data_IF_036584891172
#
_entry.id   IF_036584891172
#
_cell.length_a   1.000
_cell.length_b   1.000
_cell.length_c   1.000
_cell.angle_alpha   90.00
_cell.angle_beta   90.00
_cell.angle_gamma   90.00
#
_symmetry.space_group_name_H-M   'P 1'
#
loop_
_entity.id
_entity.type
_entity.pdbx_description
1 polymer ?
#
# COMPACT_ATOMS: atom_id res chain seq x y z
N UNK A 1 18.10 43.80 -18.72
CA UNK A 1 19.55 43.12 -18.40
C UNK A 1 19.30 41.74 -17.63
N UNK A 2 18.85 40.64 -18.14
CA UNK A 2 18.75 40.35 -19.50
C UNK A 2 17.50 39.33 -19.62
N UNK A 3 16.72 39.67 -20.09
CA UNK A 3 15.71 39.23 -21.46
C UNK A 3 16.00 37.87 -21.98
N UNK A 4 14.87 37.35 -22.33
CA UNK A 4 14.61 36.72 -23.52
C UNK A 4 12.80 35.72 -23.36
N UNK A 5 11.90 36.55 -24.38
CA UNK A 5 11.40 35.60 -25.24
C UNK A 5 10.15 34.50 -24.99
N UNK A 6 9.40 34.70 -25.65
CA UNK A 6 8.59 35.18 -26.37
C UNK A 6 6.73 34.64 -26.60
N UNK A 7 5.80 35.37 -26.45
CA UNK A 7 4.89 35.00 -27.15
C UNK A 7 4.03 33.93 -27.44
N UNK A 8 2.99 33.67 -26.89
CA UNK A 8 1.67 33.37 -26.60
C UNK A 8 1.14 33.31 -28.43
N UNK A 9 0.35 32.34 -29.24
CA UNK A 9 -0.54 32.33 -30.13
C UNK A 9 -1.40 30.96 -30.14
N UNK A 10 -2.62 31.38 -30.25
CA UNK A 10 -3.84 30.42 -30.53
C UNK A 10 -3.68 30.60 -31.69
N UNK A 11 -3.66 29.10 -32.34
CA UNK A 11 -4.01 28.75 -33.90
C UNK A 11 -5.69 28.07 -34.16
N UNK A 12 -6.57 28.78 -34.36
CA UNK A 12 -7.97 27.89 -34.78
C UNK A 12 -7.42 27.52 -36.23
N UNK A 13 -8.29 26.75 -36.82
CA UNK A 13 -7.66 26.16 -38.08
C UNK A 13 -8.17 24.76 -38.00
N UNK A 14 -9.72 25.20 -38.18
CA UNK A 14 -10.59 24.16 -39.56
C UNK A 14 -10.25 22.41 -39.27
N UNK A 15 -11.60 21.88 -38.60
CA UNK A 15 -12.65 20.65 -39.25
C UNK A 15 -11.68 19.40 -40.12
N UNK A 16 -11.63 18.44 -39.78
CA UNK A 16 -10.85 17.07 -40.07
C UNK A 16 -12.06 16.64 -38.89
N UNK A 17 -12.87 15.38 -39.64
CA UNK A 17 -13.78 14.14 -39.29
C UNK A 17 -13.32 13.20 -38.57
N UNK A 18 -13.23 12.84 -37.71
CA UNK A 18 -12.98 12.20 -36.73
C UNK A 18 -13.18 10.31 -36.75
N UNK A 19 -12.35 10.02 -37.83
CA UNK A 19 -12.34 8.58 -38.34
C UNK A 19 -10.98 7.91 -39.06
N UNK A 20 -10.06 8.83 -39.33
CA UNK A 20 -9.02 8.22 -40.15
C UNK A 20 -7.39 8.58 -40.30
N UNK A 21 -6.91 7.83 -39.26
CA UNK A 21 -5.73 7.82 -39.69
C UNK A 21 -4.44 6.86 -38.37
N UNK A 22 -5.48 5.47 -38.46
CA UNK A 22 -4.60 4.24 -38.46
C UNK A 22 -3.07 4.25 -38.94
N UNK A 23 -2.14 3.90 -37.76
CA UNK A 23 -0.75 4.14 -37.31
C UNK A 23 0.59 4.79 -38.14
N UNK A 24 1.37 5.27 -37.72
CA UNK A 24 2.62 4.95 -38.04
C UNK A 24 3.29 6.06 -36.86
N UNK A 25 3.59 5.70 -35.33
CA UNK A 25 4.59 5.83 -34.47
C UNK A 25 5.39 4.96 -33.64
N UNK A 26 6.21 3.85 -34.56
CA UNK A 26 6.94 2.81 -34.32
C UNK A 26 7.81 3.52 -33.07
N UNK A 27 7.86 2.83 -31.85
CA UNK A 27 9.22 2.75 -31.16
C UNK A 27 9.60 4.10 -29.97
N UNK A 28 8.66 4.57 -29.03
CA UNK A 28 9.54 4.54 -27.77
C UNK A 28 9.55 3.27 -26.86
N UNK A 29 10.92 2.64 -27.33
CA UNK A 29 10.82 1.84 -26.05
C UNK A 29 11.03 2.69 -24.89
N UNK A 30 9.50 2.21 -24.23
CA UNK A 30 10.05 2.68 -22.26
C UNK A 30 11.35 1.88 -22.48
N UNK A 31 12.12 2.37 -21.81
CA UNK A 31 13.18 1.60 -20.95
C UNK A 31 12.70 0.99 -19.66
N UNK A 32 12.51 -0.19 -19.78
CA UNK A 32 11.97 -0.87 -18.41
C UNK A 32 13.18 -0.74 -18.13
N UNK A 33 14.03 -0.46 -16.78
CA UNK A 33 15.01 -0.76 -16.59
C UNK A 33 13.75 -1.51 -14.60
N UNK A 34 14.15 -3.02 -15.83
CA UNK A 34 13.83 -4.51 -15.13
C UNK A 34 15.08 -3.97 -13.90
N UNK A 35 15.59 -3.35 -12.80
CA UNK A 35 16.11 -3.37 -11.89
C UNK A 35 15.23 -4.80 -10.77
N UNK A 36 15.27 -5.62 -11.16
CA UNK A 36 14.81 -6.55 -10.47
C UNK A 36 15.44 -6.00 -8.67
N UNK A 37 14.85 -5.22 -8.20
CA UNK A 37 15.01 -4.95 -6.72
C UNK A 37 14.14 -5.93 -6.17
N UNK A 38 13.97 -7.48 -5.94
CA UNK A 38 13.74 -7.84 -5.06
C UNK A 38 13.39 -7.66 -3.56
N UNK A 39 12.88 -6.42 -2.95
CA UNK A 39 12.18 -5.67 -2.13
C UNK A 39 12.12 -7.25 -0.72
N UNK A 40 12.51 -7.43 -0.02
CA UNK A 40 12.40 -8.29 0.80
C UNK A 40 10.70 -7.64 1.12
N UNK A 41 9.84 -8.55 1.48
CA UNK A 41 8.55 -8.48 2.24
C UNK A 41 8.38 -7.49 3.29
N UNK A 42 8.13 -6.17 3.20
CA UNK A 42 7.94 -5.18 4.56
C UNK A 42 7.24 -5.97 5.69
N UNK A 43 8.10 -6.05 6.55
CA UNK A 43 7.17 -6.45 8.53
C UNK A 43 6.48 -5.23 8.88
N UNK A 44 5.64 -5.51 9.56
CA UNK A 44 5.24 -4.37 10.54
C UNK A 44 5.99 -3.67 11.46
N UNK A 45 7.25 -4.77 11.49
CA UNK A 45 7.83 -3.98 12.86
C UNK A 45 8.89 -3.11 12.41
N UNK A 46 9.01 -3.85 10.93
CA UNK A 46 10.32 -2.55 10.13
C UNK A 46 9.54 -1.48 9.92
N UNK A 47 8.00 -0.93 9.64
CA UNK A 47 7.32 -0.07 9.18
C UNK A 47 6.86 0.63 9.96
N UNK A 48 6.98 -0.02 11.37
CA UNK A 48 6.92 0.89 12.63
C UNK A 48 8.19 1.55 13.23
N UNK A 49 9.24 1.10 13.12
CA UNK A 49 10.40 1.73 13.30
C UNK A 49 10.58 2.86 12.09
N UNK A 50 10.83 2.31 10.69
CA UNK A 50 11.20 4.19 10.06
C UNK A 50 10.09 4.77 9.80
N UNK A 51 8.75 4.41 9.96
CA UNK A 51 7.96 5.62 9.60
C UNK A 51 7.54 6.44 11.25
N UNK A 52 7.62 5.09 12.42
CA UNK A 52 7.12 6.32 13.42
C UNK A 52 8.30 6.63 14.22
N UNK A 53 8.91 5.68 15.11
CA UNK A 53 10.24 5.39 16.15
C UNK A 53 11.26 6.39 15.94
N UNK A 54 11.83 6.01 14.63
CA UNK A 54 13.32 6.92 14.02
C UNK A 54 12.86 8.43 13.56
N UNK A 55 11.44 8.62 13.30
CA UNK A 55 11.47 10.32 12.67
C UNK A 55 11.13 10.83 14.14
N UNK A 56 10.08 9.80 15.15
CA UNK A 56 10.10 10.78 16.17
C UNK A 56 11.34 10.89 17.77
N UNK A 57 12.43 10.06 17.56
CA UNK A 57 13.06 9.89 18.16
C UNK A 57 12.93 8.39 19.33
N UNK A 58 11.79 7.97 19.54
CA UNK A 58 10.90 7.06 20.55
C UNK A 58 11.60 5.68 20.30
N UNK A 59 12.21 5.58 21.42
CA UNK A 59 12.28 3.76 21.65
C UNK A 59 11.45 3.32 22.14
N UNK A 60 11.77 1.76 21.55
CA UNK A 60 10.77 0.56 21.75
C UNK A 60 10.23 0.80 23.16
N UNK A 61 11.19 0.87 23.90
CA UNK A 61 10.61 0.48 25.40
C UNK A 61 9.62 1.80 25.67
N UNK A 62 9.61 3.22 25.58
CA UNK A 62 9.25 4.18 25.43
C UNK A 62 7.74 4.19 25.28
N UNK A 63 7.68 3.58 23.88
CA UNK A 63 6.06 3.15 23.34
C UNK A 63 5.56 2.22 24.45
N UNK A 64 6.67 0.98 23.79
CA UNK A 64 5.64 -0.05 25.10
C UNK A 64 4.89 0.14 26.88
N UNK A 65 5.70 1.69 27.43
CA UNK A 65 5.75 2.05 28.74
C UNK A 65 3.79 2.77 28.40
N UNK A 66 4.23 3.78 27.30
CA UNK A 66 2.97 4.83 26.94
C UNK A 66 2.00 3.86 26.55
N UNK A 67 1.82 2.79 26.08
CA UNK A 67 0.89 2.04 25.76
C UNK A 67 0.22 1.25 26.93
N UNK A 68 0.70 0.95 27.28
CA UNK A 68 1.06 -0.37 28.17
C UNK A 68 0.79 -1.81 28.43
N UNK A 69 1.90 -1.72 27.55
CA UNK A 69 2.56 -3.44 26.75
C UNK A 69 4.00 -3.25 27.68
N UNK A 70 4.27 -5.06 27.54
CA UNK A 70 5.45 -5.15 28.15
C UNK A 70 6.39 -4.89 27.09
N UNK A 71 8.03 -4.61 27.34
CA UNK A 71 9.03 -3.80 26.46
C UNK A 71 8.73 -5.05 25.14
N UNK A 72 9.11 -6.12 26.01
CA UNK A 72 9.44 -7.51 25.05
C UNK A 72 8.42 -8.03 23.94
N UNK A 73 7.17 -7.33 24.32
CA UNK A 73 6.04 -7.67 23.25
C UNK A 73 6.42 -6.48 22.19
N UNK A 74 6.57 -5.63 22.50
CA UNK A 74 6.76 -4.48 21.69
C UNK A 74 8.19 -4.67 20.48
N UNK A 75 9.39 -5.51 21.28
CA UNK A 75 10.02 -6.07 20.61
C UNK A 75 9.85 -7.01 19.40
N UNK A 76 9.11 -7.61 20.24
CA UNK A 76 8.89 -9.02 19.35
C UNK A 76 7.58 -8.54 18.05
N UNK A 77 6.96 -7.60 18.60
CA UNK A 77 6.33 -6.95 16.95
C UNK A 77 7.33 -6.52 15.96
N UNK A 78 8.18 -5.33 16.66
CA UNK A 78 9.03 -4.53 15.88
C UNK A 78 10.45 -5.82 15.20
N UNK A 79 10.42 -6.47 15.66
CA UNK A 79 11.66 -7.94 15.23
C UNK A 79 10.57 -9.06 14.11
N UNK A 80 9.23 -8.86 13.84
CA UNK A 80 8.51 -9.59 13.31
C UNK A 80 8.43 -10.81 13.39
N UNK A 81 8.74 -10.75 15.21
CA UNK A 81 8.53 -12.12 15.13
C UNK A 81 7.19 -12.26 15.98
N UNK A 82 6.48 -11.12 15.94
CA UNK A 82 4.90 -11.52 16.14
C UNK A 82 4.08 -10.70 15.93
N UNK A 83 2.77 -10.80 15.58
CA UNK A 83 1.75 -9.68 14.69
C UNK A 83 1.38 -9.15 15.76
N UNK A 84 0.81 -7.92 15.67
CA UNK A 84 -0.41 -7.09 16.58
C UNK A 84 -1.93 -7.77 16.79
N UNK A 85 -1.63 -7.64 17.89
CA UNK A 85 -3.09 -7.76 18.41
C UNK A 85 -3.47 -6.54 18.57
N UNK A 86 -5.30 -6.61 17.97
CA UNK A 86 -6.32 -5.58 17.93
C UNK A 86 -6.43 -4.88 19.13
N UNK A 87 -5.68 -5.15 20.65
CA UNK A 87 -5.41 -3.89 21.25
C UNK A 87 -4.54 -3.21 21.33
N UNK A 88 -3.41 -3.75 20.96
CA UNK A 88 -1.90 -3.28 20.89
C UNK A 88 -2.32 -1.93 20.00
N UNK A 89 -2.53 -2.97 18.59
CA UNK A 89 -3.29 -2.02 17.29
C UNK A 89 -3.72 -0.60 17.71
N UNK A 90 -4.97 -0.70 18.58
CA UNK A 90 -5.91 0.26 18.85
C UNK A 90 -5.20 1.32 19.79
N UNK A 91 -4.55 0.92 20.57
CA UNK A 91 -3.31 1.40 21.64
C UNK A 91 -2.37 2.45 20.84
N UNK A 92 -1.69 2.00 19.93
CA UNK A 92 -1.01 2.67 19.11
C UNK A 92 -1.64 3.58 18.23
N UNK A 93 -2.70 3.55 17.32
CA UNK A 93 -3.66 4.45 17.11
C UNK A 93 -3.71 5.60 17.81
N UNK A 94 -4.32 5.26 18.77
CA UNK A 94 -4.48 6.53 20.08
C UNK A 94 -3.55 7.07 20.22
N UNK A 95 -2.17 6.67 20.69
CA UNK A 95 -0.96 7.27 21.10
C UNK A 95 -0.60 8.41 19.44
N UNK A 96 -0.78 7.56 18.59
CA UNK A 96 -0.35 8.34 17.33
C UNK A 96 -1.53 9.27 16.57
N UNK A 97 -2.14 9.31 17.17
CA UNK A 97 -3.21 10.62 16.76
C UNK A 97 -4.51 9.69 15.70
N UNK A 98 -3.55 8.21 15.26
CA UNK A 98 -4.20 7.66 13.88
C UNK A 98 -5.98 6.79 14.31
N UNK A 99 -6.23 6.78 12.81
CA UNK A 99 -7.71 5.92 12.93
C UNK A 99 -7.69 4.86 13.72
N UNK A 100 -8.57 4.52 14.42
CA UNK A 100 -8.73 3.03 15.43
C UNK A 100 -8.07 1.84 14.63
N UNK A 101 -8.49 1.71 13.05
CA UNK A 101 -7.88 0.34 12.71
C UNK A 101 -6.72 0.62 11.20
N UNK A 102 -6.37 1.60 11.65
CA UNK A 102 -5.05 1.83 10.98
C UNK A 102 -3.92 0.78 10.82
N UNK A 103 -3.47 0.75 11.81
CA UNK A 103 -2.62 -0.03 12.37
C UNK A 103 -2.63 -1.47 11.56
N UNK A 104 -3.83 -2.30 12.29
CA UNK A 104 -4.77 -3.63 11.79
C UNK A 104 -4.67 -3.89 10.26
N UNK A 105 -5.22 -2.69 9.59
CA UNK A 105 -5.85 -2.57 8.14
C UNK A 105 -4.29 -3.04 7.45
N UNK A 106 -3.24 -1.89 8.01
CA UNK A 106 -1.89 -1.97 7.45
C UNK A 106 -1.17 -3.16 7.58
N UNK A 107 -1.55 -3.83 8.88
CA UNK A 107 -0.64 -5.39 8.95
C UNK A 107 -1.23 -6.00 7.84
N UNK A 108 -2.80 -6.72 7.91
CA UNK A 108 -3.52 -6.87 6.96
C UNK A 108 -2.95 -6.69 5.47
N UNK A 109 -2.50 -5.49 4.61
CA UNK A 109 -1.61 -5.27 3.27
C UNK A 109 -0.88 -6.02 3.41
N UNK A 110 0.34 -5.58 3.99
CA UNK A 110 1.54 -5.90 4.50
C UNK A 110 1.48 -7.70 4.29
N UNK A 111 0.84 -8.61 4.77
CA UNK A 111 0.67 -9.95 4.95
C UNK A 111 0.06 -10.39 3.94
N UNK A 112 -0.81 -9.51 2.91
CA UNK A 112 -1.53 -10.02 1.37
C UNK A 112 -0.54 -10.26 0.87
N UNK A 113 0.20 -8.79 0.76
CA UNK A 113 1.43 -8.77 -0.63
C UNK A 113 2.33 -10.19 -0.43
N UNK A 114 2.44 -10.73 0.75
CA UNK A 114 3.48 -11.47 1.14
C UNK A 114 2.73 -12.79 0.33
N UNK A 115 1.74 -13.43 0.40
CA UNK A 115 1.04 -14.33 0.36
C UNK A 115 -0.06 -14.48 -0.80
N UNK A 116 0.14 -13.67 -1.64
CA UNK A 116 -1.23 -13.28 -2.78
C UNK A 116 -0.70 -14.48 -3.78
N UNK A 117 0.42 -14.66 -4.16
CA UNK A 117 0.61 -16.30 -5.12
C UNK A 117 0.42 -17.61 -4.65
N UNK A 118 0.19 -17.71 -3.26
CA UNK A 118 0.04 -19.17 -2.79
C UNK A 118 -1.72 -19.27 -2.79
N UNK A 119 -2.25 -18.20 -2.14
CA UNK A 119 -3.60 -18.06 -2.18
C UNK A 119 -4.58 -18.35 -3.13
N UNK A 120 -3.93 -17.67 -4.03
CA UNK A 120 -4.57 -17.40 -5.38
C UNK A 120 -4.97 -18.81 -6.16
N UNK A 121 -3.65 -19.72 -5.98
CA UNK A 121 -4.24 -21.03 -6.66
C UNK A 121 -5.23 -21.71 -6.01
N UNK A 122 -5.17 -21.71 -4.32
CA UNK A 122 -6.25 -22.22 -3.70
C UNK A 122 -7.50 -21.83 -3.93
N UNK A 123 -7.65 -20.70 -3.84
CA UNK A 123 -9.05 -19.70 -4.31
C UNK A 123 -9.67 -20.26 -5.41
N UNK A 124 -8.53 -20.45 -6.67
CA UNK A 124 -9.22 -20.91 -7.68
C UNK A 124 -9.81 -22.49 -7.81
N UNK A 125 -9.48 -23.03 -6.64
CA UNK A 125 -9.88 -24.31 -6.85
C UNK A 125 -11.41 -24.38 -5.90
N UNK A 126 -11.79 -23.17 -5.50
CA UNK A 126 -13.05 -23.44 -4.23
C UNK A 126 -14.29 -23.12 -4.86
N UNK A 127 -15.38 -23.82 -4.62
CA UNK A 127 -16.80 -23.94 -4.71
C UNK A 127 -17.25 -22.19 -4.74
N UNK A 128 -17.90 -21.73 -5.71
CA UNK A 128 -18.61 -19.85 -5.33
C UNK A 128 -20.03 -20.59 -4.56
N UNK A 129 -20.27 -19.99 -3.42
CA UNK A 129 -21.78 -20.34 -3.14
C UNK A 129 -22.60 -19.16 -3.53
N UNK A 130 -23.41 -19.49 -4.77
CA UNK A 130 -24.32 -18.16 -4.59
C UNK A 130 -25.46 -17.85 -3.73
N UNK A 131 -25.15 -17.02 -3.42
CA UNK A 131 -26.47 -16.63 -2.11
C UNK A 131 -27.49 -15.98 -2.65
N UNK A 132 -27.85 -16.41 -4.11
CA UNK A 132 -29.03 -15.18 -5.13
C UNK A 132 -30.06 -16.43 -5.30
N UNK A 133 -29.31 -17.94 -5.21
CA UNK A 133 -29.92 -19.02 -5.55
C UNK A 133 -31.25 -19.61 -4.95
N UNK A 134 -31.70 -18.45 -3.97
CA UNK A 134 -32.76 -19.02 -2.82
C UNK A 134 -34.11 -18.23 -2.53
N UNK A 135 -34.23 -17.46 -3.86
CA UNK A 135 -35.20 -16.50 -4.25
C UNK A 135 -36.47 -17.68 -4.69
N UNK A 136 -37.15 -18.78 -4.54
CA UNK A 136 -38.01 -19.68 -4.95
C UNK A 136 -38.62 -20.27 -3.64
N UNK A 137 -39.79 -19.86 -3.70
CA UNK A 137 -41.42 -19.56 -4.27
C UNK A 137 -41.94 -18.77 -3.29
N UNK A 138 -42.88 -17.78 -3.26
CA UNK A 138 -44.09 -17.49 -2.99
C UNK A 138 -45.07 -17.19 -3.74
#
# INVERSE_FOLDING_TARGET
MEDLFYMERRNSGSLGCPACRLSLMKKRRRSTMDDEYTLAPVTIGEYLRTEWLQPLGLSAYRVAKDIGITAGAMLNILNGKRNMSLDTAWRLAHYFGMSRNYFINLQNALESDAKEEEYQKTIATLPVYDRMSMVCEE
#
